data_IF_545156510432
#
_entry.id   IF_545156510432
#
_cell.length_a   1.000
_cell.length_b   1.000
_cell.length_c   1.000
_cell.angle_alpha   90.00
_cell.angle_beta   90.00
_cell.angle_gamma   90.00
#
_symmetry.space_group_name_H-M   'P 1'
#
loop_
_entity.id
_entity.type
_entity.pdbx_description
1 polymer ?
#
# COMPACT_ATOMS: atom_id res chain seq x y z
N UNK A 1 -2.49 -25.89 -8.45
CA UNK A 1 -3.15 -25.53 -7.20
C UNK A 1 -2.66 -26.23 -6.08
N UNK A 2 -2.59 -24.89 -4.75
CA UNK A 2 -1.99 -25.44 -3.48
C UNK A 2 -3.37 -24.86 -2.75
N UNK A 3 -3.50 -25.79 -1.57
CA UNK A 3 -3.94 -25.68 -0.63
C UNK A 3 -3.45 -25.11 0.48
N UNK A 4 -3.89 -24.18 1.25
CA UNK A 4 -3.15 -23.41 2.26
C UNK A 4 -4.42 -23.83 3.51
N UNK A 5 -3.27 -23.74 4.68
CA UNK A 5 -4.49 -24.09 5.58
C UNK A 5 -4.03 -23.11 6.61
N UNK A 6 -4.85 -22.29 7.37
CA UNK A 6 -4.65 -21.21 8.46
C UNK A 6 -5.48 -21.26 9.58
N UNK A 7 -4.76 -20.99 10.89
CA UNK A 7 -5.90 -21.08 12.27
C UNK A 7 -6.03 -19.37 12.69
N UNK A 8 -7.27 -19.35 13.08
CA UNK A 8 -6.99 -18.34 13.87
C UNK A 8 -7.84 -18.46 15.04
N UNK A 9 -7.68 -17.44 15.53
CA UNK A 9 -8.16 -17.51 17.03
C UNK A 9 -9.43 -17.00 17.36
N UNK A 10 -10.38 -17.16 18.60
CA UNK A 10 -11.61 -16.47 18.55
C UNK A 10 -11.43 -14.93 18.55
N UNK A 11 -12.10 -13.97 18.13
CA UNK A 11 -12.34 -12.28 17.63
C UNK A 11 -10.67 -11.88 17.18
N UNK A 12 -9.94 -12.97 16.69
CA UNK A 12 -8.85 -12.22 16.01
C UNK A 12 -9.18 -11.77 14.60
N UNK A 13 -8.27 -10.61 14.26
CA UNK A 13 -7.96 -9.95 12.83
C UNK A 13 -6.64 -10.46 12.38
N UNK A 14 -6.60 -11.02 11.13
CA UNK A 14 -5.53 -11.82 10.59
C UNK A 14 -4.71 -10.94 9.30
N UNK A 15 -3.91 -11.18 8.87
CA UNK A 15 -3.49 -10.72 7.58
C UNK A 15 -2.83 -11.92 7.00
N UNK A 16 -2.96 -12.19 5.64
CA UNK A 16 -2.33 -13.25 5.00
C UNK A 16 -2.10 -12.62 3.64
N UNK A 17 -1.13 -12.42 3.57
CA UNK A 17 -0.12 -11.79 2.35
C UNK A 17 0.51 -13.37 1.65
N UNK A 18 -0.59 -13.43 0.21
CA UNK A 18 -0.26 -14.45 -0.23
C UNK A 18 1.29 -14.80 -1.02
N UNK A 19 1.95 -13.64 -1.25
CA UNK A 19 3.07 -13.61 -1.78
C UNK A 19 4.32 -14.47 -0.97
N UNK A 20 3.86 -13.86 0.56
CA UNK A 20 4.76 -14.55 1.18
C UNK A 20 4.43 -16.11 1.75
N UNK A 21 3.24 -16.31 1.60
CA UNK A 21 2.17 -17.88 1.74
C UNK A 21 3.62 -18.72 0.86
N UNK A 22 3.11 -18.19 -0.87
CA UNK A 22 3.76 -18.82 -1.80
C UNK A 22 4.98 -18.88 -2.12
N UNK A 23 5.64 -18.06 -1.28
CA UNK A 23 7.17 -17.93 -1.68
C UNK A 23 7.54 -19.24 -0.13
N UNK A 24 6.94 -19.26 0.91
CA UNK A 24 7.56 -20.28 2.00
C UNK A 24 6.68 -21.54 1.68
N UNK A 25 5.88 -21.88 0.98
CA UNK A 25 5.18 -23.22 -0.02
C UNK A 25 6.11 -23.53 -0.92
N UNK A 26 6.48 -22.56 -1.97
CA UNK A 26 7.16 -23.34 -3.16
C UNK A 26 9.08 -23.05 -3.06
N UNK A 27 9.24 -22.62 -1.88
CA UNK A 27 10.94 -21.97 -1.55
C UNK A 27 11.12 -21.54 -2.43
N UNK A 28 10.73 -20.69 -2.79
CA UNK A 28 11.00 -19.92 -4.03
C UNK A 28 10.79 -17.93 -3.75
N UNK A 29 11.30 -17.23 -4.19
CA UNK A 29 10.61 -15.68 -3.80
C UNK A 29 9.53 -15.17 -4.64
N UNK A 30 8.44 -14.17 -4.77
CA UNK A 30 7.41 -13.86 -4.69
C UNK A 30 6.96 -12.50 -4.23
N UNK A 31 7.26 -11.60 -5.14
CA UNK A 31 7.07 -10.37 -4.84
C UNK A 31 5.80 -9.87 -4.63
N UNK A 32 5.52 -8.72 -3.57
CA UNK A 32 3.93 -8.40 -3.65
C UNK A 32 3.47 -7.61 -4.90
N UNK A 33 2.34 -7.54 -5.14
CA UNK A 33 1.90 -6.80 -6.61
C UNK A 33 1.55 -8.14 -7.32
N UNK A 34 2.24 -9.47 -6.84
CA UNK A 34 1.46 -10.38 -7.64
C UNK A 34 -0.22 -10.45 -8.03
N UNK A 35 -0.50 -10.86 -9.34
CA UNK A 35 -2.61 -11.26 -9.03
C UNK A 35 -2.23 -12.52 -8.56
N UNK A 36 -3.00 -13.04 -7.90
CA UNK A 36 -3.36 -14.02 -7.14
C UNK A 36 -4.77 -14.51 -7.77
N UNK A 37 -4.54 -15.67 -8.13
CA UNK A 37 -6.60 -16.61 -8.30
C UNK A 37 -6.34 -17.55 -7.11
N UNK A 38 -7.33 -16.93 -6.26
CA UNK A 38 -7.90 -17.78 -5.24
C UNK A 38 -8.94 -18.59 -5.51
N UNK A 39 -8.95 -19.98 -5.69
CA UNK A 39 -9.88 -20.86 -6.69
C UNK A 39 -11.28 -21.29 -5.74
N UNK A 40 -10.89 -21.15 -4.29
CA UNK A 40 -11.88 -20.77 -3.14
C UNK A 40 -11.40 -20.92 -1.95
N UNK A 41 -12.14 -20.98 -0.56
CA UNK A 41 -12.45 -20.80 0.41
C UNK A 41 -13.15 -21.67 0.90
N UNK A 42 -12.70 -22.70 1.85
CA UNK A 42 -13.10 -23.54 3.01
C UNK A 42 -12.90 -22.66 4.33
N UNK A 43 -14.47 -22.81 5.29
CA UNK A 43 -13.87 -22.33 6.74
C UNK A 43 -14.36 -23.08 7.15
N UNK A 44 -14.26 -23.87 8.30
CA UNK A 44 -14.55 -24.74 9.22
C UNK A 44 -14.62 -24.13 10.77
N UNK A 45 -15.30 -24.11 11.49
CA UNK A 45 -15.61 -24.09 13.03
C UNK A 45 -14.58 -25.39 13.95
N UNK A 46 -13.35 -26.00 14.96
CA UNK A 46 -13.25 -26.81 15.28
C UNK A 46 -14.46 -26.20 16.81
N UNK A 47 -15.60 -25.22 17.35
CA UNK A 47 -16.24 -25.20 18.43
C UNK A 47 -17.22 -25.48 18.16
N UNK A 48 -18.20 -26.71 18.22
CA UNK A 48 -19.67 -26.58 17.66
C UNK A 48 -20.19 -26.12 18.73
N UNK A 49 -21.50 -25.83 18.18
CA UNK A 49 -22.81 -25.01 19.31
C UNK A 49 -21.96 -23.80 19.68
N UNK A 50 -21.04 -23.05 19.25
CA UNK A 50 -20.87 -21.44 19.27
C UNK A 50 -20.78 -21.19 17.94
N UNK A 51 -21.68 -19.72 17.92
CA UNK A 51 -22.35 -18.93 17.04
C UNK A 51 -20.96 -18.17 16.98
N UNK A 52 -20.89 -17.56 15.75
CA UNK A 52 -19.88 -16.60 15.22
C UNK A 52 -19.77 -16.22 13.47
N UNK A 53 -19.06 -15.73 13.14
CA UNK A 53 -18.60 -15.09 12.03
C UNK A 53 -17.80 -14.65 11.82
N UNK A 54 -17.21 -15.31 10.23
CA UNK A 54 -16.11 -14.90 9.77
C UNK A 54 -16.29 -14.40 8.49
N UNK A 55 -15.36 -12.93 8.48
CA UNK A 55 -15.73 -11.81 6.65
C UNK A 55 -13.83 -12.09 6.39
N UNK A 56 -14.05 -12.62 5.31
CA UNK A 56 -12.73 -12.38 4.38
C UNK A 56 -12.47 -11.48 3.54
N UNK A 57 -12.19 -10.63 3.76
CA UNK A 57 -11.88 -9.27 2.83
C UNK A 57 -10.48 -8.99 2.06
N UNK A 58 -10.87 -8.90 0.84
CA UNK A 58 -9.62 -8.36 0.33
C UNK A 58 -9.64 -6.71 -0.58
N UNK A 59 -8.19 -6.48 -0.96
CA UNK A 59 -7.86 -5.40 -1.62
C UNK A 59 -9.43 -5.17 -3.11
N UNK A 60 -10.02 -3.99 -3.11
CA UNK A 60 -10.59 -4.11 -4.36
C UNK A 60 -9.73 -4.05 -5.48
N UNK A 61 -9.88 -4.50 -6.78
CA UNK A 61 -9.58 -4.61 -8.11
C UNK A 61 -9.72 -3.56 -8.99
N UNK A 62 -9.47 -2.11 -8.60
CA UNK A 62 -9.51 -0.95 -9.32
C UNK A 62 -8.20 -0.52 -9.37
N UNK A 63 -8.29 0.59 -11.05
CA UNK A 63 -7.14 0.89 -11.71
C UNK A 63 -5.85 1.97 -10.36
N UNK A 64 -6.94 2.44 -9.60
CA UNK A 64 -6.20 3.40 -8.69
C UNK A 64 -5.17 2.62 -7.35
N UNK A 65 -5.47 1.44 -7.47
CA UNK A 65 -4.75 0.37 -6.21
C UNK A 65 -3.56 0.19 -6.89
N UNK A 66 -3.47 -0.44 -8.45
CA UNK A 66 -2.78 -1.00 -9.38
C UNK A 66 -2.09 0.48 -9.49
N UNK A 67 -2.14 1.56 -9.84
CA UNK A 67 -1.98 2.35 -10.49
C UNK A 67 -0.92 3.04 -9.14
N UNK A 68 -1.19 3.31 -7.72
CA UNK A 68 -1.07 3.64 -6.66
C UNK A 68 0.19 2.89 -6.32
N UNK A 69 -0.33 1.29 -6.17
CA UNK A 69 0.90 0.50 -6.06
C UNK A 69 2.39 0.68 -6.95
N UNK A 70 2.32 0.51 -8.52
CA UNK A 70 2.84 0.69 -9.53
C UNK A 70 3.76 2.24 -9.28
N UNK A 71 3.79 3.02 -8.70
CA UNK A 71 3.90 4.23 -8.64
C UNK A 71 4.65 4.29 -7.55
N UNK A 72 4.25 3.72 -6.50
CA UNK A 72 4.98 3.77 -5.14
C UNK A 72 6.30 2.85 -5.24
N UNK A 73 6.35 1.47 -5.99
CA UNK A 73 7.27 0.82 -5.92
C UNK A 73 8.62 1.43 -6.91
N UNK A 74 8.10 2.28 -8.15
CA UNK A 74 8.84 2.72 -9.14
C UNK A 74 9.64 3.93 -8.21
N UNK A 75 9.39 4.95 -7.23
CA UNK A 75 9.54 5.78 -6.35
C UNK A 75 10.70 5.19 -5.71
N UNK A 76 9.98 4.16 -4.75
CA UNK A 76 10.88 3.54 -4.13
C UNK A 76 12.23 2.71 -4.54
N UNK A 77 12.34 2.14 -5.80
CA UNK A 77 13.02 1.50 -6.55
C UNK A 77 14.17 2.77 -7.11
N UNK A 78 13.86 4.29 -7.50
CA UNK A 78 14.44 5.34 -7.84
C UNK A 78 15.33 5.53 -6.74
N UNK A 79 14.63 5.52 -5.90
CA UNK A 79 15.40 6.13 -4.32
C UNK A 79 16.52 5.12 -4.12
N UNK A 80 16.44 4.14 -3.99
CA UNK A 80 17.36 3.02 -4.02
C UNK A 80 18.31 2.72 -4.43
N UNK A 81 18.17 3.20 -6.00
CA UNK A 81 19.29 3.00 -7.37
C UNK A 81 20.11 4.15 -6.76
N UNK A 82 19.55 5.34 -6.52
CA UNK A 82 20.14 6.67 -6.72
C UNK A 82 20.88 6.90 -5.37
N UNK A 83 20.88 6.02 -4.20
CA UNK A 83 21.43 5.92 -2.72
C UNK A 83 22.83 5.18 -3.45
N UNK A 84 22.00 4.01 -4.06
CA UNK A 84 23.51 2.65 -4.41
C UNK A 84 24.79 3.73 -5.04
N UNK A 85 23.62 4.88 -6.11
CA UNK A 85 24.86 5.83 -7.09
C UNK A 85 25.79 6.33 -6.52
N UNK A 86 25.06 7.21 -5.47
CA UNK A 86 25.96 8.29 -4.75
C UNK A 86 27.20 7.46 -3.51
N UNK A 87 26.38 6.33 -3.33
CA UNK A 87 27.82 5.48 -2.66
C UNK A 87 29.03 4.87 -3.09
N UNK A 88 28.87 4.81 -4.44
CA UNK A 88 30.07 4.75 -5.26
C UNK A 88 29.19 2.55 -5.66
N UNK A 89 28.23 2.30 -5.35
CA UNK A 89 28.15 0.65 -4.68
C UNK A 89 26.69 0.30 -5.81
N UNK A 90 26.89 0.64 -7.06
CA UNK A 90 25.85 -0.12 -7.99
C UNK A 90 25.81 -1.18 -8.00
N UNK A 91 27.14 -1.72 -8.25
CA UNK A 91 27.35 -3.22 -8.57
C UNK A 91 26.45 -4.11 -7.31
N UNK A 92 26.65 -3.43 -6.15
CA UNK A 92 25.46 -4.34 -4.98
C UNK A 92 24.39 -4.26 -4.98
N UNK A 93 23.53 -3.85 -6.42
CA UNK A 93 22.18 -3.44 -6.25
C UNK A 93 21.21 -5.05 -6.43
N UNK A 94 20.40 -5.38 -5.23
CA UNK A 94 20.30 -6.67 -5.60
C UNK A 94 19.56 -7.24 -6.58
N UNK A 95 19.52 -8.20 -6.85
CA UNK A 95 18.27 -9.38 -8.13
C UNK A 95 17.07 -9.12 -7.89
N UNK A 96 16.76 -8.67 -6.85
CA UNK A 96 15.33 -8.54 -6.61
C UNK A 96 14.93 -7.35 -5.81
N UNK A 97 13.98 -6.90 -6.31
CA UNK A 97 13.29 -5.94 -6.11
C UNK A 97 12.01 -6.43 -5.44
N UNK A 98 12.50 -6.25 -3.65
CA UNK A 98 11.15 -6.59 -2.67
C UNK A 98 10.69 -6.06 -2.13
N UNK A 99 10.07 -4.93 -3.04
CA UNK A 99 8.95 -4.26 -2.38
C UNK A 99 7.72 -4.73 -1.42
N UNK A 100 7.66 -4.56 0.03
CA UNK A 100 7.04 -5.17 1.05
C UNK A 100 6.45 -4.01 1.81
N UNK A 101 4.83 -3.92 1.52
CA UNK A 101 4.19 -2.79 2.15
C UNK A 101 2.92 -3.45 3.01
N UNK A 102 2.55 -2.58 4.08
CA UNK A 102 1.75 -3.07 4.53
C UNK A 102 0.15 -2.80 4.22
N UNK A 103 -1.17 -3.56 4.75
CA UNK A 103 -2.48 -3.20 4.43
C UNK A 103 -3.13 -2.20 4.65
N UNK A 104 -2.43 -1.55 5.83
CA UNK A 104 -3.90 -0.52 7.02
C UNK A 104 -2.59 -0.39 8.01
N UNK A 105 -2.94 0.80 8.83
CA UNK A 105 -2.63 0.97 10.27
C UNK A 105 -2.58 -0.13 11.09
N UNK A 106 -3.69 -0.94 11.17
CA UNK A 106 -3.67 -1.92 12.18
C UNK A 106 -2.67 -2.99 11.79
N UNK A 107 -2.44 -3.63 10.42
CA UNK A 107 -1.05 -4.32 10.40
C UNK A 107 0.25 -3.77 10.37
N UNK A 108 0.27 -2.27 10.27
CA UNK A 108 1.07 -1.46 10.52
C UNK A 108 1.75 -2.11 12.03
N UNK A 109 0.74 -2.11 13.17
CA UNK A 109 0.72 -2.01 14.79
C UNK A 109 0.92 -3.40 14.74
N UNK A 110 0.50 -4.45 13.82
CA UNK A 110 0.57 -5.71 14.10
C UNK A 110 2.20 -6.25 13.72
N UNK A 111 2.53 -5.14 12.41
CA UNK A 111 3.67 -6.00 12.26
C UNK A 111 3.69 -7.49 11.01
N UNK A 112 4.62 -7.36 10.21
CA UNK A 112 4.82 -8.67 9.74
C UNK A 112 4.88 -10.01 10.27
N UNK A 113 5.26 -10.18 11.18
CA UNK A 113 5.78 -11.24 12.38
C UNK A 113 4.08 -12.00 12.37
N UNK A 114 3.26 -11.23 12.53
CA UNK A 114 1.89 -11.50 12.86
C UNK A 114 0.80 -12.19 11.51
N UNK A 115 1.62 -12.12 10.88
CA UNK A 115 1.68 -12.40 9.57
C UNK A 115 0.89 -13.92 9.93
N UNK A 116 -0.60 -14.66 9.16
CA UNK A 116 -0.82 -15.59 9.22
C UNK A 116 -0.19 -16.95 7.71
N UNK A 117 0.66 -17.38 8.54
CA UNK A 117 1.44 -18.62 7.76
C UNK A 117 0.33 -19.88 7.78
N UNK A 118 0.80 -20.39 6.37
CA UNK A 118 0.25 -21.92 6.28
C UNK A 118 0.63 -22.48 7.01
N UNK A 119 -0.23 -23.41 7.42
CA UNK A 119 0.38 -24.82 8.36
C UNK A 119 1.29 -25.80 7.01
N UNK A 120 2.14 -26.71 7.82
CA UNK A 120 2.61 -28.23 7.64
C UNK A 120 1.74 -29.39 7.64
N UNK A 121 2.69 -30.08 7.01
CA UNK A 121 1.52 -31.31 7.13
C UNK A 121 1.24 -31.97 8.60
N UNK A 122 1.84 -31.61 9.55
CA UNK A 122 1.55 -31.67 11.14
C UNK A 122 1.07 -30.64 11.79
N UNK A 123 0.65 -29.81 11.20
CA UNK A 123 -0.28 -29.14 11.58
C UNK A 123 0.37 -27.98 12.60
N UNK A 124 2.09 -27.84 12.26
CA UNK A 124 2.85 -26.72 12.25
C UNK A 124 2.90 -25.71 11.30
N UNK A 125 2.97 -24.42 12.21
CA UNK A 125 3.59 -23.40 11.43
C UNK A 125 4.76 -23.22 10.43
N UNK A 126 4.68 -22.78 9.24
CA UNK A 126 6.19 -22.82 8.56
C UNK A 126 6.93 -21.56 9.50
N UNK A 127 7.63 -21.27 9.48
CA UNK A 127 8.73 -20.71 9.84
C UNK A 127 8.56 -19.24 9.30
N UNK A 128 8.49 -18.26 9.76
CA UNK A 128 8.50 -16.79 9.02
C UNK A 128 9.61 -16.89 8.06
N UNK A 129 10.00 -16.17 6.98
CA UNK A 129 11.68 -15.82 6.50
C UNK A 129 12.25 -14.62 7.42
N UNK A 130 12.93 -15.05 7.48
CA UNK A 130 13.92 -13.75 7.85
C UNK A 130 14.07 -12.47 6.82
N UNK A 131 13.88 -12.76 5.86
CA UNK A 131 13.57 -11.95 5.18
C UNK A 131 12.28 -11.28 4.32
N UNK A 132 11.44 -11.38 5.47
CA UNK A 132 9.74 -10.52 5.05
C UNK A 132 9.86 -9.73 5.93
N UNK A 133 10.60 -9.12 5.95
CA UNK A 133 10.42 -7.29 6.68
C UNK A 133 9.52 -6.21 5.70
N UNK A 134 9.22 -4.99 5.99
CA UNK A 134 8.36 -3.91 5.23
C UNK A 134 9.52 -2.84 4.77
N UNK A 135 9.31 -3.00 3.77
CA UNK A 135 10.00 -1.61 3.01
C UNK A 135 9.85 -0.20 3.46
N UNK A 136 11.09 0.41 3.68
CA UNK A 136 10.67 1.78 4.12
C UNK A 136 10.84 2.72 3.39
N UNK A 137 10.51 3.66 3.21
CA UNK A 137 11.04 5.22 2.35
C UNK A 137 11.40 6.28 3.40
N UNK A 138 12.53 7.00 2.91
CA UNK A 138 13.12 7.88 3.07
C UNK A 138 12.50 9.18 2.77
N UNK A 139 12.14 10.40 3.56
CA UNK A 139 11.42 11.45 2.96
C UNK A 139 12.64 12.77 3.68
N UNK A 140 13.15 13.36 2.73
CA UNK A 140 14.05 14.11 2.86
C UNK A 140 13.41 15.81 3.03
N UNK A 141 13.96 16.19 4.07
CA UNK A 141 13.13 17.41 4.57
C UNK A 141 11.79 17.31 5.12
N UNK A 142 11.36 16.52 5.43
CA UNK A 142 10.11 16.71 6.33
C UNK A 142 9.79 17.35 7.44
N UNK A 143 8.67 18.10 7.17
CA UNK A 143 8.71 19.37 8.23
C UNK A 143 9.48 20.35 7.80
N UNK A 144 10.20 20.55 6.71
CA UNK A 144 11.21 21.67 6.35
C UNK A 144 12.07 22.06 6.82
N UNK A 145 12.72 20.90 7.40
CA UNK A 145 14.25 21.38 7.73
C UNK A 145 15.17 20.51 6.85
N UNK A 146 16.21 21.90 5.85
CA UNK A 146 16.96 20.79 5.24
C UNK A 146 18.20 20.06 5.95
N UNK A 147 18.27 19.44 5.22
CA UNK A 147 19.26 18.03 5.86
C UNK A 147 18.40 17.18 6.79
N UNK A 148 17.23 16.94 7.48
CA UNK A 148 16.56 16.46 7.95
C UNK A 148 16.24 15.20 7.32
N UNK A 149 16.09 13.58 7.38
CA UNK A 149 15.08 12.25 6.89
C UNK A 149 14.48 11.99 8.16
N UNK A 150 13.14 11.34 7.44
CA UNK A 150 12.41 10.68 7.96
C UNK A 150 11.80 9.29 7.29
N UNK A 151 12.11 8.20 8.00
CA UNK A 151 11.92 6.95 7.50
C UNK A 151 10.53 6.95 7.65
N UNK A 152 9.44 6.09 7.01
CA UNK A 152 8.70 5.79 6.92
C UNK A 152 8.14 4.66 6.49
N UNK A 153 7.59 3.45 7.49
CA UNK A 153 6.60 2.44 6.39
C UNK A 153 5.95 2.47 5.54
N UNK A 154 5.50 1.65 4.99
CA UNK A 154 4.69 1.90 3.48
C UNK A 154 3.10 1.43 3.82
N UNK A 155 1.84 1.48 3.89
CA UNK A 155 0.58 1.00 3.72
C UNK A 155 -0.09 1.43 2.53
N UNK A 156 -0.91 0.30 1.79
CA UNK A 156 -1.94 0.50 1.22
C UNK A 156 -3.14 1.50 1.27
N UNK A 157 -3.95 1.19 2.63
CA UNK A 157 -5.12 1.45 2.28
C UNK A 157 -4.63 3.04 3.64
N UNK A 158 -5.27 3.93 3.84
CA UNK A 158 -5.61 5.01 4.94
C UNK A 158 -4.88 5.69 4.80
N UNK A 159 -4.90 6.83 5.92
CA UNK A 159 -4.06 8.11 5.17
C UNK A 159 -2.56 7.94 5.88
N UNK A 160 -1.61 8.88 5.29
CA UNK A 160 -0.18 9.46 6.03
C UNK A 160 -0.18 9.59 7.47
N UNK A 161 0.36 9.07 8.03
CA UNK A 161 0.44 9.41 9.87
C UNK A 161 2.12 9.41 10.27
N UNK A 162 2.50 9.55 10.82
CA UNK A 162 4.39 9.55 11.67
C UNK A 162 4.54 8.53 11.71
N UNK A 163 3.96 7.46 11.15
CA UNK A 163 4.97 6.32 11.13
C UNK A 163 4.82 5.74 10.20
N UNK A 164 3.66 5.88 9.29
CA UNK A 164 3.12 5.26 7.70
C UNK A 164 2.72 5.72 6.83
N UNK A 165 3.03 5.88 5.68
CA UNK A 165 2.74 6.49 4.46
C UNK A 165 1.79 5.87 4.04
N UNK A 166 0.50 6.44 3.50
CA UNK A 166 -0.44 5.44 2.49
C UNK A 166 -0.34 6.19 1.07
N UNK A 167 0.41 5.16 0.12
CA UNK A 167 0.18 5.07 -0.95
C UNK A 167 -0.65 5.66 -1.99
N UNK A 168 -2.05 4.82 -1.58
CA UNK A 168 -3.17 5.33 -2.40
C UNK A 168 -3.83 7.10 -2.07
N UNK A 169 -3.57 7.77 -0.90
CA UNK A 169 -3.45 9.10 -0.37
C UNK A 169 -2.46 9.77 -1.42
N UNK A 170 -1.46 9.23 -0.99
CA UNK A 170 0.06 9.95 -1.97
C UNK A 170 -0.01 10.05 -3.34
N UNK A 171 -1.03 8.92 -4.05
CA UNK A 171 -0.97 8.78 -5.66
C UNK A 171 -2.05 10.08 -6.04
N UNK A 172 -3.08 10.10 -4.97
CA UNK A 172 -4.45 11.08 -5.36
C UNK A 172 -3.41 12.24 -5.19
N UNK A 173 -3.01 12.36 -4.32
CA UNK A 173 -2.11 13.94 -3.60
C UNK A 173 -0.79 14.12 -4.89
N UNK A 174 -0.75 13.71 -5.55
CA UNK A 174 0.62 13.55 -6.55
C UNK A 174 -0.06 13.88 -7.97
N UNK A 175 -1.45 13.77 -7.69
CA UNK A 175 -2.18 13.82 -9.20
C UNK A 175 -3.05 15.01 -9.52
N UNK A 176 -3.54 15.57 -7.79
CA UNK A 176 -3.99 16.80 -8.15
C UNK A 176 -3.04 18.33 -7.48
N UNK A 177 -1.89 17.81 -7.14
CA UNK A 177 -1.22 19.21 -7.60
C UNK A 177 0.37 19.18 -8.02
N UNK A 178 0.98 19.49 -8.78
CA UNK A 178 2.58 18.58 -9.26
C UNK A 178 3.09 19.88 -8.35
N UNK A 179 2.90 20.90 -7.85
CA UNK A 179 4.09 21.62 -6.91
C UNK A 179 3.21 21.63 -5.70
N UNK A 180 3.76 21.94 -4.49
CA UNK A 180 3.26 22.00 -3.00
C UNK A 180 4.51 22.62 -2.75
N UNK A 181 4.75 23.91 -2.07
CA UNK A 181 3.13 24.92 -1.95
C UNK A 181 3.18 25.96 -3.06
N UNK A 182 2.22 26.19 -3.47
CA UNK A 182 1.91 26.70 -4.87
C UNK A 182 2.48 28.23 -4.59
N UNK A 183 3.42 28.16 -6.09
CA UNK A 183 3.80 29.65 -6.46
C UNK A 183 2.90 30.09 -6.28
N UNK A 184 3.58 31.68 -5.16
CA UNK A 184 3.08 33.36 -5.22
C UNK A 184 3.75 33.51 -6.23
N UNK A 185 2.49 34.21 -7.16
CA UNK A 185 2.81 35.11 -8.39
C UNK A 185 2.96 36.62 -7.94
N UNK A 186 4.06 37.14 -7.92
CA UNK A 186 3.69 38.76 -7.79
C UNK A 186 3.65 38.99 -9.11
N UNK A 187 3.37 39.31 -10.34
CA UNK A 187 3.72 39.91 -11.24
C UNK A 187 2.71 39.39 -12.62
N UNK A 188 2.15 41.00 -13.08
CA UNK A 188 1.13 41.02 -13.89
C UNK A 188 1.60 41.47 -15.12
N UNK A 189 1.75 40.52 -16.29
CA UNK A 189 2.03 40.81 -17.26
C UNK A 189 0.95 41.21 -18.16
N UNK A 190 1.23 41.92 -19.08
CA UNK A 190 0.19 42.84 -20.07
C UNK A 190 -0.40 41.70 -21.43
N UNK A 191 0.67 41.01 -21.46
CA UNK A 191 0.54 39.84 -22.54
C UNK A 191 0.67 38.73 -22.57
N UNK A 192 -0.68 37.80 -22.69
CA UNK A 192 -1.35 36.97 -22.68
C UNK A 192 -0.13 35.54 -23.54
N UNK A 193 0.74 36.32 -24.35
CA UNK A 193 1.63 35.55 -24.60
C UNK A 193 3.09 34.78 -23.97
N UNK A 194 3.02 36.36 -23.35
CA UNK A 194 4.26 35.87 -22.01
C UNK A 194 4.08 35.26 -21.09
N UNK A 195 2.88 35.24 -20.92
CA UNK A 195 2.07 34.45 -19.84
C UNK A 195 2.18 33.25 -20.03
N UNK A 196 1.94 32.70 -21.33
CA UNK A 196 1.94 31.42 -21.91
C UNK A 196 3.24 30.16 -21.76
N UNK A 197 4.34 31.37 -21.74
CA UNK A 197 5.58 30.66 -21.62
C UNK A 197 6.47 31.56 -20.47
N UNK A 198 5.78 32.01 -19.33
CA UNK A 198 6.36 32.55 -18.18
C UNK A 198 6.94 30.97 -17.19
N UNK A 199 8.34 30.39 -17.57
CA UNK A 199 8.57 29.65 -16.91
C UNK A 199 9.63 30.18 -15.28
N UNK A 200 9.74 31.30 -15.29
CA UNK A 200 10.22 32.10 -14.58
C UNK A 200 9.36 32.03 -12.69
N UNK A 201 7.96 32.47 -12.99
CA UNK A 201 7.14 32.48 -12.09
C UNK A 201 5.62 31.28 -12.12
N UNK A 202 5.50 30.20 -11.45
CA UNK A 202 4.65 29.14 -11.44
C UNK A 202 3.11 30.00 -11.15
N UNK A 203 2.19 30.56 -11.70
CA UNK A 203 0.84 30.72 -11.44
C UNK A 203 0.41 29.60 -10.88
N UNK A 204 -0.30 30.13 -9.63
CA UNK A 204 -1.39 28.38 -8.85
C UNK A 204 -2.31 28.42 -9.36
N UNK A 205 -3.02 29.59 -9.94
CA UNK A 205 -4.25 29.17 -10.76
C UNK A 205 -4.07 28.77 -12.04
N UNK A 206 -2.97 28.81 -12.99
CA UNK A 206 -2.28 28.02 -14.38
C UNK A 206 -1.89 26.44 -13.37
N UNK A 207 -1.14 26.07 -12.87
CA UNK A 207 -1.23 25.13 -12.19
C UNK A 207 -2.10 24.25 -11.36
N UNK A 208 -2.98 24.90 -10.81
CA UNK A 208 -4.40 24.54 -10.45
C UNK A 208 -5.72 24.59 -11.65
N UNK A 209 -5.78 24.66 -12.66
CA UNK A 209 -6.38 24.28 -13.56
C UNK A 209 -5.77 23.60 -14.45
N UNK A 210 -4.64 23.06 -14.82
CA UNK A 210 -3.84 22.58 -15.58
C UNK A 210 -4.00 21.04 -14.93
N UNK A 211 -4.14 20.80 -13.30
CA UNK A 211 -3.87 19.87 -13.07
C UNK A 211 -5.52 19.86 -12.84
N UNK A 212 -6.32 20.37 -12.99
CA UNK A 212 -8.18 20.13 -12.12
C UNK A 212 -8.57 18.83 -13.04
N UNK A 213 -8.67 18.25 -13.82
CA UNK A 213 -9.14 17.29 -14.71
C UNK A 213 -8.30 15.86 -14.74
N UNK A 214 -7.11 16.00 -13.57
CA UNK A 214 -6.58 14.93 -13.32
C UNK A 214 -6.26 14.12 -12.27
N UNK A 215 -7.24 14.89 -11.01
CA UNK A 215 -7.69 14.50 -9.81
C UNK A 215 -8.64 13.88 -9.62
N UNK A 216 -9.37 14.56 -10.56
CA UNK A 216 -11.06 14.31 -10.92
C UNK A 216 -11.26 12.25 -10.97
N UNK A 217 -11.68 11.75 -10.16
CA UNK A 217 -12.03 9.86 -9.99
C UNK A 217 -13.59 10.04 -10.32
N UNK A 218 -13.21 8.50 -12.07
CA UNK A 218 -14.98 8.67 -12.22
C UNK A 218 -15.67 7.85 -10.89
N UNK A 219 -15.32 8.02 -10.05
CA UNK A 219 -16.43 7.45 -8.80
C UNK A 219 -16.12 8.43 -7.98
N UNK A 220 -17.41 8.33 -7.01
CA UNK A 220 -17.28 9.06 -5.52
C UNK A 220 -16.11 8.85 -4.72
N UNK A 221 -15.48 9.67 -3.95
CA UNK A 221 -14.12 9.48 -3.19
C UNK A 221 -14.47 8.72 -1.82
N UNK A 222 -15.85 9.20 -1.69
CA UNK A 222 -16.28 8.36 -0.41
C UNK A 222 -16.43 6.55 -0.23
N UNK A 223 -16.41 5.61 -1.73
CA UNK A 223 -16.01 4.43 -1.82
C UNK A 223 -14.66 4.30 -2.36
N UNK A 224 -13.29 5.29 -1.90
CA UNK A 224 -12.56 5.13 -2.60
C UNK A 224 -11.23 4.10 -1.61
N UNK A 225 -10.77 3.56 -2.11
CA UNK A 225 -9.95 3.24 -1.02
C UNK A 225 -8.77 3.64 -0.59
N UNK A 226 -8.37 4.31 0.86
CA UNK A 226 -8.01 5.09 0.92
C UNK A 226 -7.71 6.14 1.43
N UNK A 227 -9.11 6.99 1.68
CA UNK A 227 -9.45 8.01 1.87
C UNK A 227 -9.83 7.79 3.21
N UNK A 228 -9.84 9.26 4.22
CA UNK A 228 -9.94 9.05 5.59
C UNK A 228 -11.53 9.14 5.66
N UNK A 229 -11.46 8.15 6.89
CA UNK A 229 -12.42 8.18 7.93
C UNK A 229 -13.56 7.58 7.84
N UNK A 230 -13.70 7.08 6.35
CA UNK A 230 -15.48 6.41 5.68
C UNK A 230 -14.92 4.95 5.41
N UNK A 231 -15.18 4.47 6.30
CA UNK A 231 -15.20 2.59 6.50
C UNK A 231 -14.44 1.78 5.23
N UNK A 232 -14.77 0.94 5.36
CA UNK A 232 -14.38 -0.27 4.88
C UNK A 232 -13.90 -0.06 3.34
N UNK A 233 -12.56 0.06 3.09
CA UNK A 233 -11.47 0.30 2.11
C UNK A 233 -11.44 -0.89 1.21
N UNK A 234 -11.80 -2.12 1.99
CA UNK A 234 -11.38 -3.63 1.48
C UNK A 234 -12.73 -4.16 1.39
N UNK A 235 -13.00 -4.79 -0.04
CA UNK A 235 -14.14 -5.67 -0.85
C UNK A 235 -14.26 -6.68 0.15
N UNK A 236 -15.44 -7.18 0.85
CA UNK A 236 -15.85 -8.24 1.35
C UNK A 236 -16.12 -9.40 0.25
N UNK A 237 -14.88 -10.36 0.21
CA UNK A 237 -15.24 -11.65 -0.30
C UNK A 237 -16.20 -13.01 0.16
N UNK A 238 -16.27 -13.15 1.39
CA UNK A 238 -16.93 -14.03 1.77
C UNK A 238 -17.34 -13.71 3.37
N UNK A 239 -18.09 -14.10 3.91
CA UNK A 239 -18.79 -13.89 5.49
C UNK A 239 -19.44 -14.94 5.27
N UNK A 240 -19.05 -15.57 6.27
CA UNK A 240 -19.96 -17.14 6.91
C UNK A 240 -20.60 -16.89 8.03
N UNK A 241 -21.72 -17.59 8.51
CA UNK A 241 -22.00 -17.41 9.88
C UNK A 241 -22.73 -18.84 10.74
N UNK A 242 -21.92 -19.04 11.45
CA UNK A 242 -21.81 -20.30 12.19
C UNK A 242 -22.96 -20.03 13.14
N UNK A 243 -23.93 -21.22 13.37
CA UNK A 243 -25.37 -21.33 14.26
C UNK A 243 -25.07 -22.15 15.28
N UNK A 244 -25.20 -21.66 16.79
CA UNK A 244 -25.49 -22.73 17.83
C UNK A 244 -25.82 -23.66 17.62
N UNK A 245 -26.98 -24.02 16.30
CA UNK A 245 -27.90 -25.26 15.67
C UNK A 245 -27.27 -26.37 15.29
N UNK A 246 -25.73 -26.09 14.71
CA UNK A 246 -25.50 -27.85 13.82
C UNK A 246 -25.19 -28.34 15.12
#
# INVERSE_FOLDING_TARGET
VKTMEFTFSENETGYIDLSQCASILNRRFYRQGLQWAVAGIKIQSDAPGVPGTVTVSKLPETWVVGAAWEKSMTRWMEQQSRALKEMGAEETKSRYNDYKIYMDDTHVTAGFTSNKRPQDYLGGLFAAGEDWDASEVVVPNDGGTPGNTVEYLVKMIGNSNATAKGIIEGYVLSRSRPQSPDPSTPFVNTSWFNELHDDGETHSDIVSNATRHNDELPYSQAIYPGQTGNGPTTEVVSRETFSATT
#
